data_IF_009847529903
#
_entry.id   IF_009847529903
#
_cell.length_a   1.000
_cell.length_b   1.000
_cell.length_c   1.000
_cell.angle_alpha   90.00
_cell.angle_beta   90.00
_cell.angle_gamma   90.00
#
_symmetry.space_group_name_H-M   'P 1'
#
loop_
_entity.id
_entity.type
_entity.pdbx_description
1 polymer ?
#
# COMPACT_ATOMS: atom_id res chain seq x y z
N UNK A 1 -13.60 9.89 26.71
CA UNK A 1 -12.55 10.96 26.57
C UNK A 1 -12.75 11.61 25.33
N UNK A 2 -12.93 12.38 25.12
CA UNK A 2 -13.17 13.29 23.19
C UNK A 2 -12.33 12.73 22.26
N UNK A 3 -12.84 12.20 21.29
CA UNK A 3 -11.51 11.44 20.41
C UNK A 3 -11.17 12.66 20.40
N UNK A 4 -9.70 12.99 20.01
CA UNK A 4 -8.78 13.67 19.44
C UNK A 4 -9.42 13.88 17.84
N UNK A 5 -8.97 15.51 17.75
CA UNK A 5 -9.33 15.98 16.52
C UNK A 5 -8.50 15.20 15.58
N UNK A 6 -8.71 14.44 14.45
CA UNK A 6 -8.25 13.56 13.48
C UNK A 6 -8.57 14.53 12.00
N UNK A 7 -7.16 14.52 11.05
CA UNK A 7 -6.95 14.33 9.87
C UNK A 7 -5.98 14.20 9.34
N UNK A 8 -6.91 13.45 8.13
CA UNK A 8 -5.68 12.39 7.68
C UNK A 8 -5.56 13.12 6.00
N UNK A 9 -5.04 13.22 5.48
CA UNK A 9 -4.27 13.69 3.86
C UNK A 9 -3.60 12.65 3.26
N UNK A 10 -4.76 11.99 2.78
CA UNK A 10 -4.38 10.64 1.95
C UNK A 10 -4.74 10.86 0.50
N UNK A 11 -4.28 9.69 -0.73
CA UNK A 11 -5.18 9.29 -1.72
C UNK A 11 -5.71 8.43 -1.40
N UNK A 12 -7.03 7.79 -2.57
CA UNK A 12 -7.83 7.08 -2.56
C UNK A 12 -7.27 5.79 -2.75
N UNK A 13 -6.09 5.81 -4.18
CA UNK A 13 -5.49 4.41 -4.67
C UNK A 13 -4.42 4.14 -3.95
N UNK A 14 -3.57 5.23 -2.90
CA UNK A 14 -2.39 5.16 -1.98
C UNK A 14 -2.48 3.81 -1.01
N UNK A 15 -1.43 2.93 -2.10
CA UNK A 15 -1.19 1.76 -0.36
C UNK A 15 -1.25 1.93 0.62
N UNK A 16 0.15 2.76 1.25
CA UNK A 16 -0.08 3.34 2.39
C UNK A 16 -1.19 3.78 3.02
N UNK A 17 -2.13 5.10 2.05
CA UNK A 17 -2.78 5.17 2.60
C UNK A 17 -4.03 3.83 3.59
N UNK A 18 -4.55 3.27 2.54
CA UNK A 18 -5.65 2.39 3.24
C UNK A 18 -4.82 1.55 4.05
N UNK A 19 -3.37 1.50 4.73
CA UNK A 19 -3.47 0.93 5.77
C UNK A 19 -3.57 2.14 7.15
N UNK A 20 -3.46 3.39 7.11
CA UNK A 20 -4.06 4.41 7.94
C UNK A 20 -5.20 4.11 7.98
N UNK A 21 -6.38 4.23 6.81
CA UNK A 21 -6.97 4.06 7.13
C UNK A 21 -8.31 3.29 7.98
N UNK A 22 -7.62 1.83 7.43
CA UNK A 22 -8.09 0.67 7.99
C UNK A 22 -7.75 0.73 9.19
N UNK A 23 -6.16 0.98 9.91
CA UNK A 23 -6.17 1.33 11.16
C UNK A 23 -6.60 2.12 11.87
N UNK A 24 -7.25 3.23 11.53
CA UNK A 24 -8.24 4.39 12.42
C UNK A 24 -9.21 4.15 12.34
N UNK A 25 -10.12 2.48 11.56
CA UNK A 25 -11.29 2.56 11.66
C UNK A 25 -11.74 1.33 12.72
N UNK A 26 -10.49 0.29 12.95
CA UNK A 26 -9.89 -0.94 13.97
C UNK A 26 -9.72 -0.39 15.34
N UNK A 27 -9.43 0.86 15.45
CA UNK A 27 -9.14 1.79 16.46
C UNK A 27 -10.39 2.68 16.96
N UNK A 28 -11.06 2.58 15.84
CA UNK A 28 -12.60 3.40 16.55
C UNK A 28 -12.37 4.69 16.44
N UNK A 29 -11.19 5.02 15.68
CA UNK A 29 -11.69 6.61 15.84
C UNK A 29 -12.14 7.53 14.75
N UNK A 30 -12.92 8.56 14.59
CA UNK A 30 -13.19 9.46 13.94
C UNK A 30 -12.34 10.43 13.37
N UNK A 31 -12.33 10.93 11.92
CA UNK A 31 -11.84 11.61 11.60
C UNK A 31 -12.14 11.82 10.42
N UNK A 32 -11.35 13.52 10.23
CA UNK A 32 -11.45 14.32 8.20
C UNK A 32 -10.95 14.03 7.69
N UNK A 33 -11.26 14.06 6.36
CA UNK A 33 -10.33 13.85 4.96
C UNK A 33 -10.04 14.74 4.08
N UNK A 34 -8.79 15.13 3.51
CA UNK A 34 -8.05 15.52 2.79
C UNK A 34 -7.35 14.83 1.72
N UNK A 35 -8.69 14.15 0.72
CA UNK A 35 -7.95 13.79 -0.59
C UNK A 35 -6.82 14.55 -1.53
N UNK A 36 -5.49 14.11 -1.58
CA UNK A 36 -4.43 14.84 -2.07
C UNK A 36 -4.73 14.19 -3.84
N UNK A 37 -5.04 15.32 -4.75
CA UNK A 37 -4.70 14.72 -5.82
C UNK A 37 -2.81 14.50 -5.81
N UNK A 38 -2.49 13.13 -6.60
CA UNK A 38 -0.95 12.80 -6.83
C UNK A 38 -0.46 12.99 -7.92
N UNK A 39 0.83 13.93 -8.16
CA UNK A 39 0.99 14.39 -9.57
C UNK A 39 1.79 13.02 -10.55
N UNK A 40 1.61 11.96 -9.99
CA UNK A 40 1.37 10.59 -11.20
C UNK A 40 0.12 9.76 -11.45
N UNK A 41 -0.91 10.89 -10.71
CA UNK A 41 -2.17 10.23 -11.18
C UNK A 41 -3.12 11.41 -11.53
N UNK A 42 -2.59 12.37 -11.13
CA UNK A 42 -3.55 14.19 -11.48
C UNK A 42 -3.06 14.64 -11.60
N UNK A 43 -3.65 15.34 -13.03
CA UNK A 43 -2.70 16.85 -13.78
C UNK A 43 -2.28 17.74 -12.32
N UNK A 44 -3.05 17.97 -11.45
CA UNK A 44 -3.27 19.26 -10.22
C UNK A 44 -1.67 18.57 -9.65
N UNK A 45 -1.57 17.39 -9.48
CA UNK A 45 -0.30 17.11 -8.37
C UNK A 45 -0.03 18.20 -7.25
N UNK A 46 -1.41 18.01 -6.41
CA UNK A 46 -0.67 19.02 -5.33
C UNK A 46 -0.53 18.40 -3.69
N UNK A 47 0.59 16.98 -4.12
CA UNK A 47 1.20 16.79 -3.67
C UNK A 47 2.60 17.10 -3.30
N UNK A 48 3.25 17.78 -4.61
CA UNK A 48 4.21 18.74 -4.62
C UNK A 48 3.58 20.50 -4.92
N UNK A 49 2.72 20.87 -4.25
CA UNK A 49 2.67 22.27 -4.28
C UNK A 49 3.13 22.17 -2.77
N UNK A 50 3.40 23.60 -2.52
CA UNK A 50 4.21 24.68 -1.57
C UNK A 50 3.32 24.16 0.24
N UNK A 51 2.11 23.93 -0.35
CA UNK A 51 0.79 24.04 0.78
C UNK A 51 0.88 22.20 1.65
N UNK A 52 0.76 21.47 0.35
CA UNK A 52 0.89 20.32 0.79
C UNK A 52 2.14 20.12 1.47
N UNK A 53 3.75 20.21 0.77
CA UNK A 53 5.06 20.07 1.53
C UNK A 53 5.22 20.69 2.49
N UNK A 54 4.43 21.27 3.13
CA UNK A 54 4.21 22.07 4.65
C UNK A 54 4.30 21.31 5.22
N UNK A 55 3.23 20.22 5.24
CA UNK A 55 2.80 19.36 5.96
C UNK A 55 3.48 18.09 5.83
N UNK A 56 3.90 17.43 4.52
CA UNK A 56 4.79 16.60 4.47
C UNK A 56 6.03 16.97 3.06
N UNK A 57 7.38 17.37 3.71
CA UNK A 57 8.12 17.65 2.73
C UNK A 57 8.40 16.82 1.98
N UNK A 58 8.07 15.74 1.87
CA UNK A 58 8.35 14.24 0.98
C UNK A 58 8.21 14.53 -0.02
N UNK A 59 6.32 15.03 -0.04
CA UNK A 59 5.54 14.86 -1.14
C UNK A 59 4.57 13.70 -1.54
N UNK A 60 4.92 12.67 0.15
CA UNK A 60 4.31 11.81 -0.30
C UNK A 60 2.66 11.65 0.85
N UNK A 61 2.28 10.69 0.56
CA UNK A 61 1.18 10.30 0.99
C UNK A 61 0.99 9.03 1.68
N UNK A 62 0.29 8.64 3.05
CA UNK A 62 -0.35 9.19 3.97
C UNK A 62 0.11 10.47 4.75
N UNK A 63 -0.25 11.30 5.55
CA UNK A 63 0.32 12.04 6.24
C UNK A 63 -1.20 12.93 7.61
N UNK A 64 -0.93 12.61 8.60
CA UNK A 64 -2.15 12.60 9.48
C UNK A 64 -1.64 13.72 10.38
N UNK A 65 -2.84 14.80 10.87
CA UNK A 65 -2.79 15.51 11.59
C UNK A 65 -3.23 15.28 13.16
N UNK A 66 -2.99 15.25 14.51
CA UNK A 66 -3.53 15.14 15.90
C UNK A 66 -3.51 16.22 16.53
N UNK A 67 -4.58 17.23 16.33
CA UNK A 67 -4.26 18.48 17.40
C UNK A 67 -3.18 19.17 16.54
N UNK A 68 -2.19 19.27 17.26
CA UNK A 68 -1.28 20.35 16.64
C UNK A 68 0.08 19.31 15.68
N UNK A 69 0.09 18.09 15.56
CA UNK A 69 1.19 17.31 15.93
C UNK A 69 1.33 16.73 14.13
N UNK A 70 1.92 16.70 13.67
CA UNK A 70 1.77 16.10 12.25
C UNK A 70 2.58 14.85 12.44
N UNK A 71 2.50 14.01 11.56
CA UNK A 71 3.13 12.93 11.77
C UNK A 71 2.85 11.96 10.20
N UNK A 72 3.68 11.66 9.76
CA UNK A 72 4.02 11.38 8.57
C UNK A 72 4.32 9.62 7.90
N UNK A 73 4.25 9.02 6.82
CA UNK A 73 4.65 7.66 7.07
C UNK A 73 3.59 7.01 7.78
N UNK A 74 2.46 5.86 6.69
CA UNK A 74 2.04 4.83 7.56
C UNK A 74 2.66 3.73 8.34
N UNK A 75 3.64 3.45 8.75
CA UNK A 75 4.26 2.26 10.07
C UNK A 75 4.05 3.82 10.87
N UNK A 76 4.41 4.65 11.52
CA UNK A 76 4.93 5.72 12.20
C UNK A 76 3.08 5.61 12.76
N UNK A 77 2.24 6.00 11.85
CA UNK A 77 0.87 7.11 12.07
C UNK A 77 0.00 5.85 12.58
N UNK A 78 0.41 4.52 12.33
CA UNK A 78 -0.48 3.69 12.66
C UNK A 78 0.04 2.97 14.45
N UNK A 79 1.37 2.89 14.65
CA UNK A 79 2.44 3.24 16.09
C UNK A 79 1.65 4.07 16.66
N UNK A 80 1.81 5.49 16.16
CA UNK A 80 1.26 6.15 17.39
C UNK A 80 0.08 6.49 17.34
N UNK A 81 -0.94 6.16 16.51
CA UNK A 81 -2.60 5.61 16.75
C UNK A 81 -2.55 4.69 17.69
N UNK A 82 -1.86 3.77 17.70
CA UNK A 82 -2.47 2.59 18.85
C UNK A 82 -1.72 2.87 20.06
N UNK A 83 -0.65 3.89 20.08
CA UNK A 83 -0.41 4.44 21.80
C UNK A 83 -1.48 5.74 21.94
N UNK A 84 -2.62 5.76 21.43
CA UNK A 84 -3.99 6.41 22.19
C UNK A 84 -4.88 5.93 22.25
N UNK A 85 -5.71 6.08 23.34
CA UNK A 85 -6.42 5.73 23.88
C UNK A 85 -7.82 5.80 23.03
N UNK A 86 -8.34 4.59 22.74
CA UNK A 86 -9.49 4.62 21.40
C UNK A 86 -10.52 4.16 22.35
N UNK A 87 -12.21 4.40 21.44
CA UNK A 87 -13.32 3.47 21.90
C UNK A 87 -13.28 1.90 21.80
N UNK A 88 -11.96 1.49 21.02
CA UNK A 88 -11.69 0.29 20.89
C UNK A 88 -10.15 -0.11 21.24
N UNK A 89 -10.07 -0.78 22.42
CA UNK A 89 -9.10 -0.84 23.22
C UNK A 89 -8.55 -2.00 22.85
N UNK A 90 -8.26 -2.60 21.53
CA UNK A 90 -7.78 -3.35 20.81
C UNK A 90 -6.52 -2.91 20.45
N UNK A 91 -5.16 -3.41 21.21
CA UNK A 91 -3.61 -3.30 20.19
C UNK A 91 -3.79 -3.89 19.33
N UNK A 92 -2.93 -2.81 18.56
CA UNK A 92 -2.11 -3.61 16.99
C UNK A 92 -1.07 -3.85 16.90
N UNK A 93 -0.62 -4.20 18.28
CA UNK A 93 0.70 -4.30 19.28
C UNK A 93 0.80 -5.41 20.20
N UNK A 94 0.31 -6.67 19.91
CA UNK A 94 -0.08 -7.60 20.95
C UNK A 94 1.23 -7.38 22.30
N UNK A 95 0.69 -7.29 23.41
CA UNK A 95 1.34 -7.47 24.57
C UNK A 95 2.32 -9.13 24.63
N UNK A 96 2.29 -9.88 24.08
CA UNK A 96 2.86 -11.61 23.90
C UNK A 96 3.71 -11.51 22.86
N UNK A 97 3.85 -10.29 21.89
CA UNK A 97 4.61 -10.31 21.37
C UNK A 97 5.82 -9.14 21.01
N UNK A 98 6.95 -9.27 21.15
CA UNK A 98 7.96 -8.45 20.87
C UNK A 98 7.43 -7.06 20.16
N UNK A 99 7.59 -6.13 20.35
CA UNK A 99 7.58 -4.89 19.32
C UNK A 99 8.13 -4.54 18.72
N UNK A 100 9.57 -4.97 18.89
CA UNK A 100 10.13 -4.72 17.47
C UNK A 100 10.16 -6.11 16.72
N UNK A 101 9.71 -7.24 16.71
CA UNK A 101 9.50 -8.16 16.11
C UNK A 101 8.04 -7.69 15.24
N UNK A 102 7.11 -7.23 16.09
CA UNK A 102 5.76 -6.17 14.88
C UNK A 102 6.49 -5.17 14.01
N UNK A 103 7.45 -4.37 14.36
CA UNK A 103 7.82 -3.28 13.47
C UNK A 103 8.42 -3.80 12.51
N UNK A 104 9.27 -4.99 12.68
CA UNK A 104 10.14 -5.61 11.74
C UNK A 104 9.35 -5.89 10.29
N UNK A 105 8.07 -6.58 10.76
CA UNK A 105 7.08 -7.34 9.61
C UNK A 105 5.94 -6.07 8.87
N UNK A 106 5.78 -5.21 10.03
CA UNK A 106 5.60 -4.17 9.40
C UNK A 106 6.41 -3.57 8.64
N UNK A 107 7.07 -2.96 8.68
CA UNK A 107 8.47 -2.37 7.65
C UNK A 107 8.62 -3.24 6.53
N UNK A 108 8.83 -5.01 6.89
CA UNK A 108 8.85 -5.37 5.70
C UNK A 108 7.60 -5.44 4.61
N UNK A 109 6.03 -5.16 5.07
CA UNK A 109 5.18 -5.19 4.52
C UNK A 109 4.64 -4.18 3.94
N UNK A 110 5.64 -2.55 4.09
CA UNK A 110 5.01 -1.36 3.50
C UNK A 110 6.24 -0.70 3.19
N UNK A 111 5.81 0.21 2.19
CA UNK A 111 6.88 0.80 1.55
C UNK A 111 7.64 1.63 2.32
N UNK A 112 9.09 1.82 3.21
CA UNK A 112 9.99 1.78 4.14
C UNK A 112 10.47 2.58 3.04
N UNK A 113 11.08 3.57 4.00
CA UNK A 113 12.74 4.34 2.83
C UNK A 113 14.05 3.50 3.74
N UNK A 114 14.66 3.45 2.92
CA UNK A 114 16.11 2.63 3.08
C UNK A 114 16.14 0.83 2.72
N UNK A 115 14.77 0.39 2.41
CA UNK A 115 14.79 -0.70 2.24
C UNK A 115 14.86 -1.23 0.78
N UNK A 116 15.74 -1.60 0.52
CA UNK A 116 15.69 -2.24 -0.88
C UNK A 116 14.39 -2.75 -2.00
N UNK A 117 14.64 -1.86 -2.71
CA UNK A 117 13.72 -2.12 -4.19
C UNK A 117 13.42 -3.18 -4.48
N UNK A 118 11.99 -3.87 -4.07
CA UNK A 118 11.63 -5.52 -4.82
C UNK A 118 12.02 -6.30 -3.98
N UNK A 119 12.97 -6.51 -2.42
CA UNK A 119 13.29 -7.14 -1.74
C UNK A 119 12.26 -7.26 -0.36
N UNK A 120 11.34 -6.73 -0.33
CA UNK A 120 10.26 -7.26 0.52
C UNK A 120 9.09 -6.88 0.15
N UNK A 121 7.99 -7.59 0.46
CA UNK A 121 6.24 -7.85 0.32
C UNK A 121 6.05 -6.19 -0.11
N UNK A 122 6.03 -5.19 1.23
CA UNK A 122 6.16 -3.38 0.95
C UNK A 122 6.76 -3.35 -0.30
N UNK A 123 8.41 -3.30 -0.70
CA UNK A 123 8.48 -2.52 -1.51
C UNK A 123 8.50 -3.41 -2.92
N UNK A 124 8.61 -4.56 -3.02
CA UNK A 124 7.57 -5.43 -4.63
C UNK A 124 6.34 -4.51 -4.63
N UNK A 125 5.51 -4.17 -4.38
CA UNK A 125 3.74 -3.72 -4.59
C UNK A 125 4.19 -2.35 -5.44
N UNK A 126 5.50 -1.55 -5.39
CA UNK A 126 5.39 -0.45 -6.25
C UNK A 126 5.71 -1.09 -7.46
N UNK A 127 6.69 -2.28 -7.32
CA UNK A 127 7.33 -2.59 -8.57
C UNK A 127 6.54 -3.47 -9.40
N UNK A 128 5.58 -4.22 -9.14
CA UNK A 128 4.58 -4.68 -9.65
C UNK A 128 3.28 -4.06 -10.13
N UNK A 129 3.33 -2.84 -9.31
CA UNK A 129 2.11 -1.27 -9.62
C UNK A 129 3.01 -1.06 -10.79
N UNK A 130 3.91 -0.86 -11.02
CA UNK A 130 4.46 -0.25 -12.43
C UNK A 130 3.91 0.06 -13.56
N UNK A 131 3.40 -1.20 -13.96
CA UNK A 131 2.62 -0.90 -15.13
C UNK A 131 1.39 0.17 -15.28
N UNK A 132 0.67 0.00 -14.55
CA UNK A 132 -0.46 0.72 -14.02
C UNK A 132 0.13 2.34 -13.78
N UNK A 133 0.97 2.18 -13.07
CA UNK A 133 1.67 3.47 -12.38
C UNK A 133 2.49 4.01 -13.95
N UNK A 134 2.52 3.41 -14.97
CA UNK A 134 3.38 3.88 -16.25
C UNK A 134 2.39 4.57 -17.50
N UNK A 135 0.87 3.75 -17.27
CA UNK A 135 -0.26 3.99 -17.82
C UNK A 135 -1.11 5.02 -17.34
N UNK A 136 -0.97 5.55 -16.07
CA UNK A 136 -1.45 6.79 -15.42
C UNK A 136 -0.73 8.27 -15.82
N UNK A 137 0.43 7.96 -15.90
CA UNK A 137 1.59 9.26 -16.25
C UNK A 137 1.36 9.23 -17.31
N UNK A 138 1.23 8.04 -18.67
CA UNK A 138 1.16 8.77 -19.91
C UNK A 138 -0.06 8.90 -20.13
N UNK A 139 -1.48 9.40 -19.38
CA UNK A 139 -2.07 10.33 -19.42
C UNK A 139 -1.83 11.28 -18.84
N UNK A 140 -1.23 12.02 -18.35
CA UNK A 140 -0.75 13.13 -17.75
C UNK A 140 -0.50 14.28 -19.38
N UNK A 141 -0.86 15.20 -19.21
CA UNK A 141 -0.62 16.67 -19.81
C UNK A 141 0.69 16.88 -19.47
N UNK A 142 1.99 17.34 -20.85
CA UNK A 142 3.39 17.59 -20.31
C UNK A 142 3.61 18.76 -19.45
N UNK A 143 2.54 19.22 -19.34
CA UNK A 143 2.56 20.63 -18.42
C UNK A 143 2.98 20.20 -17.28
N UNK A 144 2.20 18.76 -16.41
CA UNK A 144 2.33 17.99 -15.50
C UNK A 144 3.66 17.57 -15.43
N UNK A 145 3.83 17.02 -16.36
CA UNK A 145 5.78 16.47 -16.46
C UNK A 145 6.77 17.74 -16.23
N UNK A 146 6.30 18.57 -16.48
CA UNK A 146 7.37 19.58 -16.23
C UNK A 146 7.06 20.35 -14.83
N UNK A 147 5.99 20.12 -14.39
CA UNK A 147 5.81 20.50 -12.69
C UNK A 147 6.45 19.17 -11.88
N UNK A 148 6.37 18.31 -12.17
CA UNK A 148 6.99 17.03 -11.41
C UNK A 148 8.21 17.05 -11.37
N UNK A 149 8.91 17.65 -12.90
CA UNK A 149 10.47 18.00 -12.83
C UNK A 149 10.86 19.23 -12.44
N UNK A 150 10.29 20.11 -11.91
CA UNK A 150 10.83 21.34 -11.09
C UNK A 150 10.50 21.44 -9.73
N UNK A 151 9.41 20.86 -9.28
CA UNK A 151 8.54 20.80 -8.02
C UNK A 151 8.86 20.02 -7.10
N UNK A 152 8.64 18.37 -8.04
CA UNK A 152 9.35 17.09 -6.78
C UNK A 152 10.26 16.95 -6.03
N UNK A 153 9.71 17.23 -4.42
CA UNK A 153 11.21 16.98 -3.53
C UNK A 153 12.31 16.38 -3.76
N UNK A 154 12.03 14.75 -4.13
CA UNK A 154 12.65 13.71 -4.03
C UNK A 154 12.93 13.40 -5.76
N UNK A 155 14.44 13.14 -5.73
CA UNK A 155 15.11 13.35 -7.02
C UNK A 155 14.86 12.07 -7.94
N UNK A 156 14.84 10.60 -6.73
CA UNK A 156 14.35 9.37 -7.32
C UNK A 156 13.23 9.41 -8.33
N UNK A 157 11.83 9.30 -7.66
CA UNK A 157 10.66 9.62 -7.73
C UNK A 157 10.72 10.62 -9.16
N UNK A 158 11.32 11.69 -9.22
CA UNK A 158 11.62 12.64 -10.31
C UNK A 158 11.81 11.81 -11.55
N UNK A 159 13.09 11.59 -11.46
CA UNK A 159 13.62 10.42 -12.95
C UNK A 159 12.98 9.14 -13.11
N UNK A 160 12.13 8.22 -12.19
CA UNK A 160 11.51 7.13 -12.28
C UNK A 160 10.06 7.79 -13.18
N UNK A 161 9.52 8.90 -12.69
CA UNK A 161 8.32 9.69 -13.19
C UNK A 161 8.81 9.94 -15.19
N UNK A 162 9.72 10.79 -15.00
CA UNK A 162 10.41 11.00 -16.30
C UNK A 162 10.33 9.71 -17.29
N UNK A 163 11.13 8.78 -16.69
CA UNK A 163 11.44 7.80 -17.04
C UNK A 163 9.84 6.93 -18.02
N UNK A 164 8.99 6.73 -16.98
CA UNK A 164 7.86 6.20 -17.02
C UNK A 164 7.12 7.05 -18.15
N UNK A 165 7.01 8.52 -18.41
CA UNK A 165 6.58 9.15 -19.48
C UNK A 165 7.57 8.52 -20.76
N UNK A 166 8.20 8.94 -20.91
CA UNK A 166 9.24 9.10 -21.95
C UNK A 166 9.26 7.40 -22.85
N UNK A 167 9.72 6.48 -21.90
CA UNK A 167 10.29 5.50 -22.13
C UNK A 167 9.59 3.99 -21.86
N UNK A 168 9.75 3.32 -21.38
CA UNK A 168 8.79 1.97 -21.38
C UNK A 168 9.79 1.02 -20.24
N UNK A 169 10.18 1.64 -19.32
CA UNK A 169 10.50 0.62 -18.03
C UNK A 169 9.59 -0.36 -17.64
N UNK A 170 8.73 -0.18 -17.33
CA UNK A 170 7.12 -1.40 -16.85
C UNK A 170 7.34 -2.07 -17.72
N UNK A 171 8.09 -2.93 -18.75
CA UNK A 171 8.06 -3.96 -19.03
C UNK A 171 9.05 -4.95 -18.87
N UNK A 172 10.01 -4.43 -17.61
CA UNK A 172 11.01 -5.07 -17.48
C UNK A 172 10.90 -4.95 -15.49
N UNK A 173 10.83 -4.07 -14.94
CA UNK A 173 10.13 -4.06 -13.65
C UNK A 173 9.92 -4.63 -12.97
N UNK A 174 8.48 -4.86 -13.28
CA UNK A 174 7.73 -5.89 -12.25
C UNK A 174 8.50 -7.37 -12.45
N UNK A 175 9.15 -7.45 -13.15
CA UNK A 175 10.46 -8.92 -13.35
C UNK A 175 11.28 -9.14 -12.00
N UNK A 176 11.42 -7.69 -11.46
CA UNK A 176 12.55 -8.21 -10.63
C UNK A 176 12.34 -8.08 -9.26
N UNK A 177 10.95 -7.98 -8.60
CA UNK A 177 10.07 -8.45 -7.47
C UNK A 177 9.81 -10.17 -7.50
N UNK A 178 9.57 -10.72 -8.72
CA UNK A 178 9.12 -12.31 -8.59
C UNK A 178 9.34 -13.22 -7.80
N UNK A 179 10.59 -13.66 -7.57
CA UNK A 179 11.70 -14.39 -6.74
C UNK A 179 11.46 -13.84 -5.91
N UNK A 180 11.65 -12.49 -4.99
CA UNK A 180 11.03 -12.57 -3.98
C UNK A 180 9.76 -12.58 -3.18
N UNK A 181 8.95 -12.14 -4.06
CA UNK A 181 7.50 -12.27 -3.85
C UNK A 181 7.34 -13.77 -3.61
N UNK A 182 7.76 -14.71 -4.62
CA UNK A 182 7.25 -16.29 -4.05
C UNK A 182 8.06 -16.92 -3.13
N UNK A 183 9.11 -16.39 -2.54
CA UNK A 183 9.79 -16.57 -1.47
C UNK A 183 8.91 -16.24 -0.49
N UNK A 184 8.50 -15.16 0.00
CA UNK A 184 7.79 -14.63 0.85
C UNK A 184 6.61 -14.90 0.99
N UNK A 185 5.65 -15.12 -0.24
CA UNK A 185 4.50 -16.00 -0.05
C UNK A 185 4.76 -17.33 0.01
N UNK A 186 5.69 -18.14 -0.32
CA UNK A 186 5.99 -19.66 0.04
C UNK A 186 6.12 -19.33 1.93
N UNK A 187 7.40 -18.00 2.62
CA UNK A 187 7.34 -18.35 3.64
C UNK A 187 6.41 -17.67 4.84
N UNK A 188 4.98 -17.16 4.29
CA UNK A 188 3.63 -17.07 4.79
C UNK A 188 2.67 -17.97 5.03
N UNK A 189 2.70 -18.94 3.39
CA UNK A 189 1.85 -19.51 4.21
C UNK A 189 2.34 -21.07 4.43
N UNK A 190 3.73 -21.34 4.81
CA UNK A 190 4.30 -22.12 6.16
C UNK A 190 3.92 -21.75 7.32
N UNK A 191 4.35 -20.29 7.41
CA UNK A 191 3.83 -19.45 8.32
C UNK A 191 2.32 -19.94 9.06
N UNK A 192 1.67 -19.53 7.97
CA UNK A 192 0.07 -19.72 8.34
C UNK A 192 -0.61 -21.45 7.83
N UNK A 193 -0.12 -22.43 7.94
CA UNK A 193 -0.22 -23.68 8.01
C UNK A 193 -0.74 -24.04 9.40
N UNK A 194 -0.50 -23.88 10.39
CA UNK A 194 -0.73 -23.65 11.99
C UNK A 194 -2.25 -23.33 12.10
N UNK A 195 -2.99 -22.91 10.89
CA UNK A 195 -4.57 -22.23 11.30
C UNK A 195 -4.39 -21.87 11.86
N UNK A 196 -3.73 -20.39 12.07
CA UNK A 196 -4.08 -19.09 12.57
C UNK A 196 -4.57 -18.21 11.85
N UNK A 197 -5.71 -17.52 12.79
CA UNK A 197 -6.64 -16.25 12.15
C UNK A 197 -5.88 -15.19 11.66
N UNK A 198 -4.97 -14.52 12.55
CA UNK A 198 -4.32 -13.20 12.06
C UNK A 198 -2.87 -13.77 12.07
N UNK A 199 -2.23 -12.72 12.21
CA UNK A 199 -0.96 -13.24 12.12
C UNK A 199 0.40 -13.39 13.09
N UNK A 200 -0.43 -12.75 14.61
CA UNK A 200 -0.09 -13.13 16.13
C UNK A 200 -1.17 -13.32 16.64
N UNK A 201 -2.30 -14.65 15.92
CA UNK A 201 -3.29 -14.94 16.32
C UNK A 201 -4.64 -13.82 16.88
N UNK A 202 -4.08 -12.79 16.61
CA UNK A 202 -4.81 -11.01 17.32
C UNK A 202 -4.54 -10.79 16.27
N UNK A 203 -5.81 -9.90 16.00
CA UNK A 203 -5.66 -8.80 14.33
C UNK A 203 -4.80 -7.81 14.96
N UNK A 204 -3.59 -7.13 14.12
CA UNK A 204 -2.67 -6.57 14.41
C UNK A 204 -1.95 -5.41 13.35
N UNK A 205 -0.86 -4.81 13.30
CA UNK A 205 -0.32 -4.07 11.86
C UNK A 205 0.32 -4.73 11.45
N UNK A 206 0.53 -5.84 11.45
CA UNK A 206 0.82 -6.83 10.45
C UNK A 206 -0.21 -7.04 8.83
N UNK A 207 -1.47 -7.34 10.02
CA UNK A 207 -2.86 -8.08 9.68
C UNK A 207 -3.09 -6.75 8.53
N UNK A 208 -2.98 -5.78 9.05
CA UNK A 208 -3.26 -4.17 8.43
C UNK A 208 -2.94 -4.23 7.20
N UNK A 209 -1.68 -4.45 7.19
CA UNK A 209 -0.54 -4.13 5.66
C UNK A 209 -0.65 -5.29 4.95
N UNK A 210 -0.73 -6.48 5.45
CA UNK A 210 -1.01 -7.82 4.69
C UNK A 210 -2.74 -7.69 3.96
N UNK A 211 -3.16 -7.05 4.71
CA UNK A 211 -4.62 -6.71 3.90
C UNK A 211 -4.41 -5.72 2.39
N UNK A 212 -3.63 -4.67 2.98
CA UNK A 212 -3.29 -3.95 1.75
C UNK A 212 -2.43 -4.54 0.37
N UNK A 213 -1.92 -5.13 0.56
CA UNK A 213 -0.76 -6.02 -0.11
C UNK A 213 -1.72 -6.97 -0.69
N UNK A 214 -2.66 -8.18 -0.05
CA UNK A 214 -3.47 -8.53 -0.83
C UNK A 214 -4.46 -7.89 -1.94
N UNK A 215 -5.11 -7.28 -1.09
CA UNK A 215 -5.78 -6.18 -2.27
C UNK A 215 -5.52 -5.09 -3.28
N UNK A 216 -3.48 -4.91 -3.52
CA UNK A 216 -2.99 -4.20 -4.24
C UNK A 216 -3.04 -5.32 -5.35
N UNK A 217 -2.81 -6.86 -5.12
CA UNK A 217 -2.74 -8.28 -6.20
C UNK A 217 -3.74 -7.62 -6.57
N UNK A 218 -4.97 -8.00 -5.85
CA UNK A 218 -6.19 -7.90 -6.86
C UNK A 218 -6.41 -6.74 -7.98
N UNK A 219 -6.28 -5.62 -7.47
CA UNK A 219 -6.01 -4.20 -8.15
C UNK A 219 -4.98 -4.57 -9.32
N UNK A 220 -4.36 -5.06 -9.55
CA UNK A 220 -3.04 -5.81 -10.26
C UNK A 220 -3.57 -7.01 -11.36
N UNK A 221 -4.40 -7.53 -10.71
CA UNK A 221 -4.65 -8.91 -11.63
C UNK A 221 -3.72 -9.83 -11.13
N UNK A 222 -3.35 -10.01 -10.30
CA UNK A 222 -2.59 -11.33 -9.65
C UNK A 222 -3.12 -11.79 -8.75
N UNK A 223 -4.66 -11.46 -8.04
CA UNK A 223 -4.94 -12.32 -7.31
C UNK A 223 -4.95 -13.55 -6.94
N UNK A 224 -4.62 -14.66 -8.30
CA UNK A 224 -4.81 -16.16 -8.04
C UNK A 224 -3.08 -16.14 -7.76
N UNK A 225 -2.42 -15.70 -7.36
CA UNK A 225 -0.95 -15.63 -6.70
C UNK A 225 -1.23 -16.14 -5.56
N UNK A 226 -2.32 -15.81 -4.28
CA UNK A 226 -2.41 -15.60 -3.20
C UNK A 226 -3.52 -17.17 -2.79
N UNK A 227 -3.86 -17.75 -4.11
CA UNK A 227 -4.68 -18.81 -3.73
C UNK A 227 -4.05 -19.83 -4.68
N UNK A 228 -3.17 -19.70 -5.51
CA UNK A 228 -2.24 -20.93 -6.39
C UNK A 228 -1.39 -21.45 -5.30
N UNK A 229 -1.44 -23.11 -5.28
CA UNK A 229 -0.68 -24.01 -3.99
C UNK A 229 -0.67 -22.87 -2.98
N UNK A 230 -1.08 -22.19 -2.88
CA UNK A 230 -1.25 -21.55 -1.23
C UNK A 230 -2.49 -21.46 -0.37
N UNK A 231 -3.34 -22.82 0.24
CA UNK A 231 -3.99 -23.10 0.35
C UNK A 231 -4.42 -22.32 1.86
N UNK A 232 -3.67 -21.86 2.56
CA UNK A 232 -3.41 -21.23 4.14
C UNK A 232 -3.65 -19.61 3.83
N UNK A 233 -2.68 -19.38 3.34
CA UNK A 233 -2.88 -17.50 2.81
C UNK A 233 -3.96 -17.27 2.38
N UNK A 234 -4.58 -18.22 1.50
CA UNK A 234 -5.93 -18.15 0.88
C UNK A 234 -7.68 -17.96 1.90
N UNK A 235 -7.16 -18.90 2.80
CA UNK A 235 -7.72 -19.05 3.90
C UNK A 235 -7.70 -17.70 4.73
N UNK A 236 -6.68 -17.43 5.50
CA UNK A 236 -6.10 -15.96 5.78
C UNK A 236 -6.50 -14.83 5.08
N UNK A 237 -6.21 -14.52 3.79
CA UNK A 237 -7.23 -13.61 2.86
C UNK A 237 -8.45 -13.26 2.88
N UNK A 238 -9.16 -14.34 3.44
CA UNK A 238 -11.14 -14.81 2.91
C UNK A 238 -10.79 -14.00 4.49
N UNK A 239 -10.44 -14.40 5.67
CA UNK A 239 -10.39 -13.88 6.88
C UNK A 239 -10.47 -12.51 6.88
N UNK A 240 -9.38 -11.94 6.23
CA UNK A 240 -9.39 -10.60 6.28
C UNK A 240 -10.19 -10.08 5.47
N UNK A 241 -10.88 -10.47 4.29
CA UNK A 241 -11.97 -9.65 3.48
C UNK A 241 -13.11 -9.60 4.38
N UNK A 242 -13.28 -10.36 5.10
CA UNK A 242 -14.32 -10.22 6.00
C UNK A 242 -14.71 -9.05 6.79
N UNK A 243 -13.85 -8.44 7.05
CA UNK A 243 -13.77 -7.50 8.16
C UNK A 243 -14.44 -5.94 7.65
N UNK A 244 -15.31 -5.49 8.35
CA UNK A 244 -15.57 -4.00 7.91
C UNK A 244 -14.56 -2.90 7.74
N UNK A 245 -13.62 -2.97 8.15
CA UNK A 245 -12.69 -2.15 8.16
C UNK A 245 -11.75 -2.28 6.74
N UNK A 246 -11.98 -3.77 5.78
CA UNK A 246 -11.84 -3.48 4.80
C UNK A 246 -12.79 -3.28 3.27
N UNK A 247 -13.27 -3.31 3.46
CA UNK A 247 -15.12 -2.00 3.31
C UNK A 247 -14.64 -1.03 3.32
N UNK A 248 -15.16 -0.11 4.24
CA UNK A 248 -14.97 0.98 4.78
C UNK A 248 -13.19 1.68 4.44
N UNK A 249 -12.74 1.18 4.77
CA UNK A 249 -11.35 1.77 5.01
C UNK A 249 -10.72 1.02 3.32
N UNK A 250 -11.09 0.29 2.42
CA UNK A 250 -10.49 0.27 1.08
C UNK A 250 -11.57 0.28 0.00
N UNK A 251 -12.17 -0.67 -0.21
CA UNK A 251 -13.19 -0.77 -1.00
C UNK A 251 -14.13 0.73 -1.24
N UNK A 252 -14.88 1.33 -0.12
CA UNK A 252 -15.59 2.46 -0.09
C UNK A 252 -14.78 3.71 -0.83
N UNK A 253 -13.14 3.91 -1.12
CA UNK A 253 -12.74 4.41 -1.99
C UNK A 253 -12.55 4.31 -3.26
N UNK A 254 -12.75 3.26 -3.90
CA UNK A 254 -12.62 2.98 -5.16
C UNK A 254 -13.83 3.95 -5.77
N UNK A 255 -13.64 5.18 -6.17
CA UNK A 255 -14.68 6.13 -7.49
C UNK A 255 -14.62 5.58 -8.77
N UNK A 256 -15.50 6.00 -9.32
CA UNK A 256 -15.46 5.44 -10.78
C UNK A 256 -14.59 5.78 -11.51
N UNK A 257 -13.33 6.89 -10.97
CA UNK A 257 -12.27 7.12 -12.29
C UNK A 257 -11.54 5.78 -11.65
N UNK A 258 -11.09 5.20 -10.42
CA UNK A 258 -10.38 4.32 -10.41
C UNK A 258 -10.82 2.88 -10.75
N UNK A 259 -12.31 2.85 -11.06
CA UNK A 259 -12.85 2.07 -11.69
C UNK A 259 -12.35 1.77 -13.23
N UNK A 260 -12.71 2.39 -13.55
CA UNK A 260 -12.77 2.81 -15.01
C UNK A 260 -11.20 2.46 -15.57
N UNK A 261 -10.52 3.13 -14.75
CA UNK A 261 -8.92 3.00 -14.95
C UNK A 261 -8.52 1.56 -14.96
N UNK A 262 -8.98 0.83 -13.78
CA UNK A 262 -8.11 -0.75 -13.49
C UNK A 262 -8.92 -1.19 -14.46
N UNK A 263 -10.12 -1.05 -14.96
CA UNK A 263 -10.85 -1.69 -15.93
C UNK A 263 -10.38 -1.87 -17.32
N UNK A 264 -10.46 -0.10 -17.79
CA UNK A 264 -9.40 0.01 -19.09
C UNK A 264 -7.95 -0.46 -19.04
N UNK A 265 -7.56 -0.63 -17.85
CA UNK A 265 -6.00 -1.26 -17.84
C UNK A 265 -5.97 -2.66 -18.07
N UNK A 266 -6.63 -3.40 -17.65
CA UNK A 266 -7.04 -4.79 -17.72
C UNK A 266 -7.24 -4.91 -18.89
N UNK A 267 -8.16 -4.75 -20.01
CA UNK A 267 -8.37 -5.07 -20.73
C UNK A 267 -7.44 -5.16 -22.41
N UNK A 268 -6.62 -4.45 -22.00
CA UNK A 268 -5.21 -4.27 -22.74
C UNK A 268 -4.32 -5.01 -22.17
N UNK A 269 -4.18 -5.56 -20.96
CA UNK A 269 -3.05 -6.00 -20.65
C UNK A 269 -2.82 -7.77 -19.95
N UNK A 270 -2.00 -8.44 -20.73
CA UNK A 270 -1.95 -10.05 -20.08
C UNK A 270 -0.82 -9.92 -19.45
N UNK A 271 -0.99 -10.10 -18.02
CA UNK A 271 -0.32 -10.31 -17.00
C UNK A 271 1.23 -11.01 -17.07
N UNK A 272 1.87 -10.89 -17.73
CA UNK A 272 2.92 -11.61 -18.36
C UNK A 272 3.69 -12.17 -16.82
N UNK A 273 3.59 -11.10 -15.92
CA UNK A 273 3.98 -11.05 -14.37
C UNK A 273 3.15 -12.22 -13.48
N UNK A 274 1.97 -12.49 -14.24
CA UNK A 274 1.64 -13.60 -13.65
C UNK A 274 1.95 -14.86 -13.74
N UNK A 275 1.68 -15.23 -14.85
CA UNK A 275 2.30 -16.62 -15.31
C UNK A 275 4.02 -16.32 -15.47
N UNK A 276 4.71 -15.38 -14.77
CA UNK A 276 6.20 -15.72 -14.26
C UNK A 276 5.74 -15.99 -12.92
N UNK A 277 5.13 -15.77 -11.97
CA UNK A 277 5.14 -15.60 -10.90
C UNK A 277 4.51 -17.13 -10.47
N UNK A 278 3.68 -17.73 -11.09
CA UNK A 278 3.32 -19.34 -11.05
C UNK A 278 4.33 -20.37 -11.68
N UNK A 279 5.11 -19.94 -12.87
CA UNK A 279 5.68 -20.70 -13.54
C UNK A 279 7.20 -20.91 -12.20
N UNK A 280 7.30 -19.67 -11.40
CA UNK A 280 8.22 -19.67 -10.27
C UNK A 280 7.98 -20.15 -9.01
N UNK A 281 6.34 -20.17 -8.56
CA UNK A 281 5.81 -21.29 -7.52
C UNK A 281 5.97 -22.76 -7.89
N UNK A 282 5.79 -22.87 -9.08
CA UNK A 282 5.48 -24.60 -9.66
C UNK A 282 7.08 -25.07 -9.40
N UNK A 283 8.10 -24.42 -9.81
CA UNK A 283 9.93 -24.87 -9.89
C UNK A 283 10.24 -25.10 -8.39
N UNK A 284 9.18 -24.02 -7.32
CA UNK A 284 9.24 -24.71 -6.10
C UNK A 284 9.00 -25.14 -5.02
N UNK A 285 7.54 -25.85 -5.54
CA UNK A 285 6.95 -26.89 -5.09
C UNK A 285 7.08 -28.26 -5.75
#
# INVERSE_FOLDING_TARGET
>A
MSNPNIILYHANWSFCSQMVRVALLEKGFSFDERHIKLCDQYPEGENIDKEYLAINPLGTVPAIKIGKKIICGSEEIIYQLDKIDSSNNHSLYPDNVDEAEIRKWASDTTITDGVEFASTLGTIMPVFSSPLLQYMIKQLPFSSIMKILLRHPRKDRKMIFIAMYFGNPSKRIPFMGVNNYVDEILKLEKLFSDGRTFFYNTFSHVDINLMCVFNRLIDLGLEKTVSYKTPFIYKYWENLKSRKSYEDGILNYYTDKENDLLSEFYKNNNSSVLKAIIEEIDKRI
#
